data_IF_004536426493
#
_entry.id   IF_004536426493
#
_cell.length_a   1.000
_cell.length_b   1.000
_cell.length_c   1.000
_cell.angle_alpha   90.00
_cell.angle_beta   90.00
_cell.angle_gamma   90.00
#
_symmetry.space_group_name_H-M   'P 1'
#
loop_
_entity.id
_entity.type
_entity.pdbx_description
1 polymer ?
#
# COMPACT_ATOMS: atom_id res chain seq x y z
N UNK A 1 -23.38 -17.62 -25.70
CA UNK A 1 -22.25 -17.74 -25.39
C UNK A 1 -21.55 -17.68 -23.58
N UNK A 2 -21.50 -19.04 -23.83
CA UNK A 2 -21.12 -19.10 -22.15
C UNK A 2 -19.49 -19.08 -21.73
N UNK A 3 -19.51 -17.86 -20.90
CA UNK A 3 -18.33 -17.08 -20.62
C UNK A 3 -18.15 -18.08 -19.08
N UNK A 4 -16.92 -18.90 -19.41
CA UNK A 4 -16.22 -19.54 -18.14
C UNK A 4 -16.23 -19.30 -16.84
N UNK A 5 -16.34 -19.53 -15.73
CA UNK A 5 -16.73 -19.43 -14.90
C UNK A 5 -15.08 -18.93 -14.29
N UNK A 6 -13.94 -19.31 -14.46
CA UNK A 6 -12.93 -19.60 -14.50
C UNK A 6 -11.84 -17.80 -14.75
N UNK A 7 -12.92 -17.27 -16.10
CA UNK A 7 -12.24 -15.95 -16.51
C UNK A 7 -13.39 -15.28 -16.11
N UNK A 8 -14.55 -15.28 -15.82
CA UNK A 8 -15.22 -14.35 -14.58
C UNK A 8 -14.83 -14.28 -13.45
N UNK A 9 -14.15 -14.66 -12.75
CA UNK A 9 -13.02 -14.11 -11.57
C UNK A 9 -11.79 -13.65 -11.69
N UNK A 10 -11.08 -13.78 -12.67
CA UNK A 10 -10.09 -13.19 -12.85
C UNK A 10 -10.55 -11.77 -13.35
N UNK A 11 -11.10 -11.93 -14.49
CA UNK A 11 -12.27 -10.44 -14.62
C UNK A 11 -12.39 -9.46 -13.65
N UNK A 12 -13.58 -10.03 -12.59
CA UNK A 12 -13.81 -9.69 -11.36
C UNK A 12 -12.96 -8.98 -10.51
N UNK A 13 -11.42 -9.90 -10.60
CA UNK A 13 -10.08 -9.32 -9.53
C UNK A 13 -9.44 -8.05 -10.32
N UNK A 14 -9.51 -8.14 -11.42
CA UNK A 14 -8.81 -6.53 -12.35
C UNK A 14 -9.74 -5.88 -11.78
N UNK A 15 -10.65 -5.80 -12.17
CA UNK A 15 -12.18 -4.77 -12.32
C UNK A 15 -12.44 -4.12 -10.94
N UNK A 16 -11.96 -5.08 -9.70
CA UNK A 16 -11.26 -4.35 -8.42
C UNK A 16 -10.42 -3.85 -8.03
N UNK A 17 -8.91 -4.49 -8.98
CA UNK A 17 -7.85 -3.10 -8.60
C UNK A 17 -8.03 -2.04 -9.59
N UNK A 18 -8.35 -1.93 -10.42
CA UNK A 18 -8.63 -0.95 -11.33
C UNK A 18 -9.67 0.16 -10.92
N UNK A 19 -10.54 -0.15 -10.22
CA UNK A 19 -11.45 0.47 -9.76
C UNK A 19 -11.44 1.75 -8.88
N UNK A 20 -10.43 1.60 -7.70
CA UNK A 20 -9.38 2.54 -7.10
C UNK A 20 -9.15 3.72 -7.90
N UNK A 21 -8.57 2.96 -9.17
CA UNK A 21 -7.26 3.97 -9.80
C UNK A 21 -8.50 5.07 -10.50
N UNK A 22 -9.65 4.15 -11.30
CA UNK A 22 -10.82 4.86 -12.13
C UNK A 22 -11.00 6.31 -11.52
N UNK A 23 -11.49 6.00 -10.22
CA UNK A 23 -12.48 6.45 -9.55
C UNK A 23 -11.21 7.77 -8.76
N UNK A 24 -9.86 7.61 -8.20
CA UNK A 24 -9.08 8.57 -7.64
C UNK A 24 -8.67 9.70 -9.18
N UNK A 25 -8.56 8.62 -10.33
CA UNK A 25 -8.11 9.45 -11.53
C UNK A 25 -9.61 10.87 -11.94
N UNK A 26 -10.85 10.47 -11.77
CA UNK A 26 -11.88 10.85 -11.72
C UNK A 26 -12.04 12.36 -10.91
N UNK A 27 -11.62 11.86 -9.25
CA UNK A 27 -11.75 12.55 -8.52
C UNK A 27 -10.78 13.53 -8.44
N UNK A 28 -9.30 13.50 -8.75
CA UNK A 28 -8.42 14.47 -9.53
C UNK A 28 -9.11 15.14 -10.39
N UNK A 29 -8.85 15.01 -11.23
CA UNK A 29 -9.94 15.82 -12.56
C UNK A 29 -10.93 16.49 -12.29
N UNK A 30 -12.10 16.28 -11.20
CA UNK A 30 -12.60 17.08 -10.80
C UNK A 30 -12.41 17.83 -9.65
N UNK A 31 -11.08 17.72 -8.53
CA UNK A 31 -10.68 18.39 -7.67
C UNK A 31 -9.66 19.63 -8.87
N UNK A 32 -8.94 19.40 -9.94
CA UNK A 32 -8.32 20.10 -10.18
C UNK A 32 -8.96 21.17 -11.60
N UNK A 33 -10.16 20.59 -11.86
CA UNK A 33 -10.89 21.44 -13.24
C UNK A 33 -12.11 22.76 -12.29
N UNK A 34 -12.64 21.90 -11.38
CA UNK A 34 -13.12 22.71 -10.52
C UNK A 34 -12.47 24.06 -9.23
N UNK A 35 -11.28 23.87 -8.54
CA UNK A 35 -10.68 24.41 -8.48
C UNK A 35 -9.49 25.45 -8.96
N UNK A 36 -9.84 26.75 -8.89
CA UNK A 36 -9.07 27.61 -9.63
C UNK A 36 -7.83 27.55 -9.17
N UNK A 37 -8.08 27.48 -7.50
CA UNK A 37 -6.42 27.34 -7.26
C UNK A 37 -5.41 26.69 -7.45
N UNK A 38 -6.46 25.25 -7.68
CA UNK A 38 -5.35 24.15 -7.74
C UNK A 38 -5.06 24.02 -9.43
N UNK A 39 -5.74 24.41 -10.19
CA UNK A 39 -5.92 24.86 -11.24
C UNK A 39 -4.37 25.66 -11.74
N UNK A 40 -4.38 26.62 -11.02
CA UNK A 40 -3.27 28.03 -11.01
C UNK A 40 -1.88 27.48 -9.96
N UNK A 41 -1.84 26.17 -9.79
CA UNK A 41 -0.96 25.39 -8.11
C UNK A 41 -0.47 26.36 -7.57
N UNK A 42 -1.38 27.38 -7.20
CA UNK A 42 -1.14 28.62 -5.91
C UNK A 42 -1.01 27.81 -4.43
N UNK A 43 -2.36 26.63 -4.58
CA UNK A 43 -2.55 25.95 -3.17
C UNK A 43 -0.99 25.21 -2.53
N UNK A 44 -1.07 24.83 -1.44
CA UNK A 44 0.46 24.50 -1.04
C UNK A 44 0.36 23.10 -0.77
N UNK A 45 -0.38 22.82 -1.13
CA UNK A 45 -0.27 21.05 -0.95
C UNK A 45 -0.01 20.66 -2.68
N UNK A 46 -0.25 21.45 -4.01
CA UNK A 46 0.29 21.45 -4.89
C UNK A 46 1.80 22.07 -5.15
N UNK A 47 2.45 22.42 -4.14
CA UNK A 47 4.13 22.75 -4.12
C UNK A 47 5.17 21.64 -4.10
N UNK A 48 5.45 21.15 -5.02
CA UNK A 48 6.45 20.55 -5.67
C UNK A 48 7.18 20.09 -3.94
N UNK A 49 8.03 20.76 -3.29
CA UNK A 49 8.35 20.67 -1.96
C UNK A 49 7.49 19.83 -1.01
N UNK A 50 6.28 20.19 -0.69
CA UNK A 50 4.95 19.39 -0.60
C UNK A 50 4.99 18.22 -0.84
N UNK A 51 4.77 17.99 -2.31
CA UNK A 51 4.05 16.43 -2.80
C UNK A 51 5.78 15.82 -2.54
N UNK A 52 6.40 15.82 -3.06
CA UNK A 52 7.86 15.07 -2.48
C UNK A 52 7.73 14.39 -1.14
N UNK A 53 7.90 15.98 0.01
CA UNK A 53 7.92 15.53 1.30
C UNK A 53 7.00 14.33 1.68
N UNK A 54 5.90 14.72 1.38
CA UNK A 54 4.94 13.67 1.84
C UNK A 54 5.25 12.34 1.16
N UNK A 55 5.46 12.35 -0.25
CA UNK A 55 5.89 10.85 0.07
C UNK A 55 7.03 10.29 0.24
N UNK A 56 8.20 10.91 0.72
CA UNK A 56 9.32 10.39 1.28
C UNK A 56 9.13 10.05 2.68
N UNK A 57 8.29 11.10 3.21
CA UNK A 57 7.70 10.99 4.45
C UNK A 57 6.71 9.27 4.38
N UNK A 58 5.93 9.40 3.92
CA UNK A 58 4.93 7.63 3.57
C UNK A 58 6.19 6.86 3.24
N UNK A 59 6.59 7.08 2.63
CA UNK A 59 8.14 5.52 2.25
C UNK A 59 8.62 5.43 3.44
N UNK A 60 9.09 6.26 3.87
CA UNK A 60 9.73 6.27 5.53
C UNK A 60 9.04 5.22 6.29
N UNK A 61 7.51 5.34 6.15
CA UNK A 61 7.32 5.18 7.57
C UNK A 61 6.73 4.00 7.43
N UNK A 62 6.24 3.50 5.65
CA UNK A 62 5.85 2.29 5.16
C UNK A 62 6.99 1.37 5.26
N UNK A 63 8.34 1.60 5.09
CA UNK A 63 9.78 1.23 5.43
C UNK A 63 9.74 1.01 6.85
N UNK A 64 9.68 1.97 7.71
CA UNK A 64 9.93 1.07 9.22
C UNK A 64 8.76 0.34 9.53
N UNK A 65 7.67 0.39 8.97
CA UNK A 65 6.07 -0.85 9.16
C UNK A 65 6.87 -1.72 8.91
N UNK A 66 7.51 -2.16 7.93
CA UNK A 66 7.90 -3.56 7.19
C UNK A 66 9.55 -4.22 8.18
N UNK A 67 9.92 -2.91 8.68
CA UNK A 67 10.78 -3.48 9.71
C UNK A 67 10.75 -4.28 11.36
N UNK A 68 9.70 -3.54 11.63
CA UNK A 68 9.07 -3.60 12.56
C UNK A 68 8.24 -4.98 12.62
N UNK A 69 7.87 -5.48 11.13
CA UNK A 69 6.85 -6.43 11.28
C UNK A 69 8.17 -7.77 11.00
N UNK A 70 9.23 -7.71 10.23
CA UNK A 70 10.24 -8.37 10.61
C UNK A 70 10.61 -8.60 11.65
N UNK A 71 11.06 -7.76 12.82
CA UNK A 71 11.11 -7.66 14.24
C UNK A 71 10.67 -9.15 14.72
N UNK A 72 9.16 -8.22 15.01
CA UNK A 72 8.66 -8.87 15.31
C UNK A 72 8.04 -10.91 14.94
N UNK A 73 8.13 -10.79 13.47
CA UNK A 73 8.20 -12.14 13.09
C UNK A 73 8.95 -12.99 13.40
N UNK A 74 10.29 -12.39 13.34
CA UNK A 74 11.78 -13.31 14.00
C UNK A 74 11.33 -13.31 15.36
N UNK A 75 11.14 -12.86 16.15
CA UNK A 75 10.66 -13.04 17.77
C UNK A 75 9.60 -14.10 17.89
N UNK A 76 8.63 -13.91 16.93
CA UNK A 76 7.71 -15.12 17.15
C UNK A 76 8.31 -16.42 16.73
N UNK A 77 8.84 -16.58 15.78
CA UNK A 77 9.75 -17.88 15.13
C UNK A 77 10.44 -18.46 15.68
N UNK A 78 11.38 -17.33 17.00
CA UNK A 78 12.30 -18.07 17.48
C UNK A 78 11.74 -18.52 18.74
N UNK A 79 10.34 -17.95 19.53
CA UNK A 79 9.77 -18.61 20.53
C UNK A 79 8.69 -19.74 20.14
N UNK A 80 8.55 -19.78 18.86
CA UNK A 80 7.79 -21.16 18.66
C UNK A 80 8.90 -22.38 18.52
N UNK A 81 10.19 -22.20 17.85
CA UNK A 81 11.39 -23.34 18.09
C UNK A 81 11.71 -23.00 19.23
N UNK A 82 11.51 -22.43 20.15
CA UNK A 82 12.32 -22.95 21.31
C UNK A 82 10.90 -23.65 22.28
N UNK A 83 8.87 -23.50 21.98
CA UNK A 83 8.52 -23.96 23.11
C UNK A 83 8.36 -25.89 22.00
N UNK A 84 8.32 -25.55 20.53
CA UNK A 84 8.02 -26.47 20.02
C UNK A 84 9.17 -27.49 19.05
N UNK A 85 10.68 -27.17 19.87
CA UNK A 85 11.66 -27.98 18.85
C UNK A 85 12.03 -29.68 19.08
N UNK A 86 10.77 -30.27 20.02
CA UNK A 86 10.20 -31.30 19.97
C UNK A 86 9.48 -32.20 19.88
N UNK A 87 8.19 -31.44 18.93
CA UNK A 87 6.85 -31.91 18.62
C UNK A 87 6.47 -31.76 17.95
N UNK A 88 6.37 -32.90 16.41
CA UNK A 88 5.53 -32.67 14.85
C UNK A 88 4.90 -31.97 14.98
N UNK A 89 3.64 -32.31 16.07
CA UNK A 89 2.18 -31.77 15.86
C UNK A 89 1.97 -30.56 15.40
N UNK A 90 2.76 -29.58 15.50
CA UNK A 90 2.47 -28.12 15.38
C UNK A 90 2.78 -27.51 13.20
N UNK A 91 1.31 -27.29 12.59
CA UNK A 91 2.03 -26.74 11.83
C UNK A 91 2.20 -25.05 11.87
N UNK A 92 3.81 -25.23 11.84
CA UNK A 92 4.37 -23.86 12.05
C UNK A 92 4.34 -23.56 10.37
N UNK A 93 3.97 -24.32 9.80
CA UNK A 93 4.13 -23.79 7.89
C UNK A 93 3.06 -23.10 7.54
N UNK A 94 1.24 -23.01 8.30
CA UNK A 94 0.81 -22.16 7.65
C UNK A 94 0.51 -20.66 8.70
N UNK A 95 1.10 -20.57 9.45
CA UNK A 95 1.85 -19.04 10.11
C UNK A 95 2.62 -18.88 9.53
N UNK A 96 3.85 -19.11 9.14
CA UNK A 96 4.88 -18.89 7.81
C UNK A 96 4.44 -18.31 6.82
N UNK A 97 3.05 -18.97 6.01
CA UNK A 97 2.99 -18.85 5.00
C UNK A 97 1.43 -17.56 4.74
N UNK A 98 0.79 -17.26 6.12
CA UNK A 98 -0.16 -15.99 6.37
C UNK A 98 0.86 -15.19 6.69
N UNK A 99 2.35 -14.80 7.69
CA UNK A 99 3.01 -14.06 7.77
C UNK A 99 3.70 -13.50 6.24
N UNK A 100 3.89 -14.18 5.38
CA UNK A 100 4.52 -14.46 4.32
C UNK A 100 3.71 -13.68 3.11
N UNK A 101 2.55 -13.85 3.30
CA UNK A 101 1.31 -12.89 2.62
C UNK A 101 1.07 -11.61 3.13
N UNK A 102 1.58 -11.43 4.27
CA UNK A 102 1.34 -10.20 4.89
C UNK A 102 2.19 -9.33 4.32
N UNK A 103 3.92 -9.83 4.36
CA UNK A 103 4.88 -9.10 3.91
C UNK A 103 5.13 -8.85 2.73
N UNK A 104 3.79 -9.77 1.56
CA UNK A 104 4.22 -9.93 0.37
C UNK A 104 3.39 -8.74 0.10
N UNK A 105 2.07 -8.61 0.49
CA UNK A 105 1.27 -7.12 0.55
C UNK A 105 1.93 -5.78 0.70
N UNK A 106 2.39 -5.82 1.99
CA UNK A 106 3.25 -4.59 2.13
C UNK A 106 4.37 -4.32 1.58
N UNK A 107 4.99 -5.19 0.84
CA UNK A 107 6.20 -5.11 -0.13
C UNK A 107 5.52 -4.47 -1.51
N UNK A 108 4.24 -4.59 -1.39
CA UNK A 108 3.87 -4.32 -2.61
C UNK A 108 3.14 -2.56 -2.62
N UNK A 109 2.90 -2.54 -1.77
CA UNK A 109 2.18 -1.65 -1.16
C UNK A 109 2.90 -0.32 -0.87
N UNK A 110 4.58 -0.65 -0.40
CA UNK A 110 5.51 -0.07 -0.34
C UNK A 110 6.16 0.30 -1.95
N UNK A 111 6.25 -0.53 -2.66
CA UNK A 111 6.67 -0.58 -3.90
C UNK A 111 6.12 0.68 -4.38
N UNK A 112 4.64 0.36 -4.19
CA UNK A 112 3.67 1.32 -5.38
C UNK A 112 4.03 2.73 -4.79
N UNK A 113 4.08 3.16 -3.66
CA UNK A 113 4.08 4.37 -2.90
C UNK A 113 5.58 5.19 -3.54
N UNK A 114 6.75 3.93 -3.72
CA UNK A 114 8.14 4.38 -4.33
C UNK A 114 7.76 4.93 -5.65
N UNK A 115 7.16 3.90 -6.70
CA UNK A 115 6.62 4.24 -7.87
C UNK A 115 6.16 5.79 -8.13
N UNK A 116 4.87 6.24 -7.20
CA UNK A 116 4.35 7.11 -7.12
C UNK A 116 4.78 8.21 -6.88
N UNK A 117 5.94 8.60 -5.76
CA UNK A 117 7.35 9.33 -6.23
C UNK A 117 7.66 9.39 -7.04
N UNK A 118 8.53 8.49 -7.93
CA UNK A 118 9.20 8.54 -9.03
C UNK A 118 7.97 9.53 -10.45
N UNK A 119 7.11 8.94 -10.36
CA UNK A 119 5.84 9.25 -11.30
C UNK A 119 5.64 11.17 -10.98
N UNK A 120 5.45 10.98 -9.87
CA UNK A 120 5.81 12.60 -9.57
C UNK A 120 6.50 13.29 -9.65
N UNK A 121 8.12 13.08 -9.41
CA UNK A 121 9.14 13.57 -9.80
C UNK A 121 9.27 13.84 -11.50
N UNK A 122 8.94 13.11 -12.47
CA UNK A 122 8.61 12.95 -13.69
C UNK A 122 8.00 14.20 -14.05
N UNK A 123 6.64 13.57 -13.35
CA UNK A 123 5.54 14.87 -13.60
C UNK A 123 6.21 16.63 -13.30
N UNK A 124 6.91 16.46 -12.34
CA UNK A 124 7.46 18.10 -11.96
C UNK A 124 8.51 18.14 -13.10
N UNK A 125 8.90 17.83 -13.62
CA UNK A 125 10.19 17.88 -14.37
C UNK A 125 9.94 17.96 -15.84
N UNK A 126 8.49 17.54 -16.57
CA UNK A 126 7.90 17.47 -17.68
C UNK A 126 7.08 18.79 -17.39
N UNK A 127 6.32 19.04 -16.13
CA UNK A 127 6.29 20.70 -16.39
C UNK A 127 6.81 21.31 -16.70
N UNK A 128 8.49 21.42 -16.05
CA UNK A 128 8.83 22.72 -16.33
C UNK A 128 10.07 22.55 -17.57
N UNK A 129 9.73 21.58 -18.22
CA UNK A 129 10.36 21.83 -19.90
C UNK A 129 9.61 22.39 -20.62
N UNK A 130 9.90 23.73 -21.23
CA UNK A 130 9.27 24.49 -22.11
C UNK A 130 8.81 23.63 -23.31
N UNK A 131 9.65 22.61 -24.10
CA UNK A 131 9.80 22.43 -25.46
C UNK A 131 8.72 21.23 -26.08
N UNK A 132 7.50 20.55 -24.13
CA UNK A 132 6.77 19.90 -24.71
C UNK A 132 5.43 20.54 -24.61
N UNK A 133 4.60 20.69 -25.83
CA UNK A 133 3.42 21.23 -25.41
C UNK A 133 2.43 20.18 -25.59
N UNK A 134 1.72 20.12 -24.70
CA UNK A 134 0.84 18.87 -24.73
C UNK A 134 -0.86 19.53 -24.27
N UNK A 135 -1.77 19.56 -25.18
CA UNK A 135 -2.64 19.64 -25.26
C UNK A 135 -4.01 18.53 -25.48
N UNK A 136 -4.58 17.88 -24.56
CA UNK A 136 -5.16 16.45 -24.20
C UNK A 136 -6.73 17.37 -23.75
N UNK A 137 -7.61 16.72 -24.49
CA UNK A 137 -9.06 17.17 -23.92
C UNK A 137 -9.33 18.15 -23.30
N UNK A 138 -8.65 19.24 -23.98
CA UNK A 138 -8.88 20.57 -23.43
C UNK A 138 -7.86 20.77 -22.13
N UNK A 139 -7.01 20.26 -21.75
CA UNK A 139 -6.21 20.31 -20.69
C UNK A 139 -4.97 20.57 -21.06
N UNK A 140 -4.78 21.32 -20.36
CA UNK A 140 -3.20 22.14 -20.59
C UNK A 140 -2.18 21.32 -19.99
N UNK A 141 -0.88 21.63 -20.41
CA UNK A 141 0.23 20.26 -19.07
C UNK A 141 0.37 20.56 -18.12
N UNK A 142 0.07 21.64 -17.60
CA UNK A 142 0.12 22.06 -16.06
C UNK A 142 -0.75 21.15 -15.41
N UNK A 143 -2.14 21.48 -15.99
CA UNK A 143 -3.22 20.86 -15.40
C UNK A 143 -2.96 19.18 -15.75
N UNK A 144 -2.70 18.69 -16.45
CA UNK A 144 -2.46 17.26 -16.64
C UNK A 144 -1.53 16.92 -15.55
N UNK A 145 -0.52 17.84 -15.25
CA UNK A 145 0.33 17.42 -14.13
C UNK A 145 -0.20 17.05 -12.86
N UNK A 146 -0.74 18.28 -12.57
CA UNK A 146 -1.59 18.41 -11.27
C UNK A 146 -2.86 17.32 -10.84
N UNK A 147 -3.43 17.34 -12.40
CA UNK A 147 -4.35 15.88 -12.10
C UNK A 147 -3.23 14.44 -11.74
N UNK A 148 -2.36 14.50 -12.52
CA UNK A 148 -1.31 13.01 -12.08
C UNK A 148 -0.58 13.21 -10.62
N UNK A 149 -0.68 14.06 -10.04
CA UNK A 149 0.43 14.49 -9.04
C UNK A 149 -1.38 14.04 -7.90
N UNK A 150 -2.08 14.93 -7.72
CA UNK A 150 -3.20 14.50 -7.18
C UNK A 150 -3.63 12.98 -6.81
N UNK A 151 -3.89 12.48 -8.15
CA UNK A 151 -4.21 11.48 -8.34
C UNK A 151 -3.31 10.20 -7.56
N UNK A 152 -1.70 10.60 -7.63
CA UNK A 152 -0.94 9.54 -6.80
C UNK A 152 -1.01 10.22 -4.96
N UNK A 153 -1.10 10.93 -4.87
CA UNK A 153 -1.54 11.75 -3.73
C UNK A 153 -2.58 10.24 -2.76
N UNK A 154 -3.65 11.13 -4.10
CA UNK A 154 -4.73 9.84 -3.30
C UNK A 154 -4.42 8.68 -3.00
N UNK A 155 -3.73 7.88 -4.47
CA UNK A 155 -3.58 6.46 -4.71
C UNK A 155 -2.75 5.83 -3.01
N UNK A 156 -1.38 6.90 -2.99
CA UNK A 156 -0.98 6.54 -1.65
C UNK A 156 -1.65 6.86 -0.28
N UNK A 157 -2.40 7.93 -0.35
CA UNK A 157 -3.06 8.02 1.03
C UNK A 157 -3.74 6.47 0.99
N UNK A 158 -4.71 5.90 -0.30
CA UNK A 158 -4.78 4.54 -0.13
C UNK A 158 -4.25 3.58 0.46
N UNK A 159 -3.12 3.05 -0.62
CA UNK A 159 -1.82 2.31 -0.12
C UNK A 159 -1.43 2.25 1.45
N UNK A 160 -1.33 3.47 1.98
CA UNK A 160 -1.58 3.69 3.60
C UNK A 160 -2.61 3.26 3.91
N UNK A 161 -3.69 3.67 4.08
CA UNK A 161 -4.90 2.80 4.41
C UNK A 161 -4.54 0.92 4.21
N UNK A 162 -4.14 0.66 3.70
CA UNK A 162 -4.02 -0.98 3.22
C UNK A 162 -2.92 -1.26 3.92
N UNK A 163 -1.75 -0.69 4.29
CA UNK A 163 -1.06 -0.97 4.99
C UNK A 163 -0.87 -0.83 6.47
N UNK A 164 -1.75 -0.07 6.83
CA UNK A 164 -2.10 0.20 8.98
C UNK A 164 -3.51 -0.92 8.92
N UNK A 165 -4.03 -1.39 7.75
CA UNK A 165 -4.80 -2.38 8.28
C UNK A 165 -4.47 -3.57 7.91
N UNK A 166 -3.30 -4.11 7.07
CA UNK A 166 -2.20 -5.24 7.42
C UNK A 166 -1.17 -5.35 8.72
N UNK A 167 -1.01 -4.22 9.12
CA UNK A 167 -0.25 -4.11 10.38
C UNK A 167 -1.09 -4.60 11.42
N UNK A 168 -2.57 -4.15 11.54
CA UNK A 168 -3.65 -4.77 12.72
C UNK A 168 -4.38 -6.25 12.12
N UNK A 169 -4.23 -6.64 11.06
CA UNK A 169 -4.00 -8.35 10.78
C UNK A 169 -3.05 -8.86 11.20
N UNK A 170 -1.94 -8.18 11.24
CA UNK A 170 -0.53 -9.13 12.03
C UNK A 170 -0.28 -9.11 13.18
N UNK A 171 -1.11 -7.88 13.81
CA UNK A 171 -0.83 -7.94 15.23
C UNK A 171 -2.36 -8.81 16.07
N UNK A 172 -3.30 -9.05 15.03
CA UNK A 172 -4.18 -10.14 15.42
C UNK A 172 -3.79 -11.59 15.28
N UNK A 173 -3.02 -11.85 14.67
CA UNK A 173 -2.55 -13.24 13.88
C UNK A 173 -1.38 -13.33 14.99
N UNK A 174 -0.75 -12.75 15.68
CA UNK A 174 0.37 -12.83 16.55
C UNK A 174 -0.38 -13.02 17.94
N UNK A 175 -1.27 -12.10 18.43
CA UNK A 175 -1.89 -12.54 19.43
C UNK A 175 -2.52 -13.81 19.99
N UNK A 176 -3.14 -14.27 18.49
CA UNK A 176 -3.87 -15.28 18.51
C UNK A 176 -2.96 -16.33 18.53
N UNK A 177 -1.90 -16.60 18.20
CA UNK A 177 -0.90 -17.25 18.11
C UNK A 177 -0.17 -17.45 19.85
N UNK A 178 -0.28 -16.09 20.37
CA UNK A 178 0.56 -15.94 21.79
C UNK A 178 -0.53 -16.71 22.87
N UNK A 179 -1.73 -16.43 22.38
CA UNK A 179 -2.66 -17.07 22.91
C UNK A 179 -3.14 -18.47 22.96
N UNK A 180 -2.41 -19.29 22.00
CA UNK A 180 -2.60 -20.49 21.75
C UNK A 180 -1.20 -21.24 22.72
N UNK A 181 -0.20 -20.74 22.91
CA UNK A 181 0.93 -20.74 23.51
C UNK A 181 0.83 -21.13 24.47
N UNK A 182 0.11 -19.66 25.64
CA UNK A 182 -0.19 -19.75 26.69
C UNK A 182 -1.27 -20.86 27.01
N UNK A 183 -2.23 -21.39 26.49
CA UNK A 183 -3.02 -22.37 26.67
C UNK A 183 -2.49 -23.49 26.56
N UNK A 184 -1.37 -23.64 25.45
CA UNK A 184 -0.61 -25.34 25.60
C UNK A 184 0.51 -25.16 26.85
N UNK A 185 1.34 -24.02 27.47
CA UNK A 185 1.65 -24.24 28.93
C UNK A 185 1.13 -24.46 29.66
N UNK A 186 -0.24 -24.00 29.97
CA UNK A 186 -0.94 -24.65 31.14
C UNK A 186 -1.79 -25.75 31.28
N UNK A 187 -1.68 -26.32 29.74
CA UNK A 187 -2.01 -27.50 29.80
C UNK A 187 -1.12 -28.62 29.96
N UNK A 188 0.27 -28.36 29.66
CA UNK A 188 1.44 -29.51 30.20
C UNK A 188 1.63 -29.15 31.49
N UNK A 189 1.65 -27.81 31.95
CA UNK A 189 1.65 -27.88 33.97
C UNK A 189 0.83 -28.78 34.54
N UNK A 190 -0.36 -29.10 33.87
CA UNK A 190 -1.40 -29.76 34.75
C UNK A 190 -1.18 -31.47 33.81
N UNK A 191 -0.78 -31.87 33.48
CA UNK A 191 -0.15 -32.99 33.22
C UNK A 191 0.95 -33.62 33.55
#
# INVERSE_FOLDING_TARGET
MMINKKDSTKIKKIIMKSFPVIISFGISYLIVKNIESVAKGTVAFIKDDFVLNFFIVLLSLAIAVIALLYSNVEKIRESLYRVFKNREDIDIGKLEEKIASIFRELKGDTLFIFLSLVVSWVAIIVREVKEIDIMIFNINKKELCYIIEMNSIILTLYALWDIILTLFKLSEASQELSQRLFNFDISNKNK
#
